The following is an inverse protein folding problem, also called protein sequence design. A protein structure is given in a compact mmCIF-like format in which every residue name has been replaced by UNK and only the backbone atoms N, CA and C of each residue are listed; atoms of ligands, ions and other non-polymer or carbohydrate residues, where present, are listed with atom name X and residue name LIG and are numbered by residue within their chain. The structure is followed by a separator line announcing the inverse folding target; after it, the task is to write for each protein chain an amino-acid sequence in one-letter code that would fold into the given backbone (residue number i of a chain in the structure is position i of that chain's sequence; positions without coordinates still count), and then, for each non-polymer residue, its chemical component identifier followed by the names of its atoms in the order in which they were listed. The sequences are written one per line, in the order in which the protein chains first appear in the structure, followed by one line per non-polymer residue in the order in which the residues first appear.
data_IF_919263581185
#
_entry.id   IF_919263581185
#
_cell.length_a   1.000
_cell.length_b   1.000
_cell.length_c   1.000
_cell.angle_alpha   90.00
_cell.angle_beta   90.00
_cell.angle_gamma   90.00
#
_symmetry.space_group_name_H-M   'P 1'
#
loop_
_entity.id
_entity.type
_entity.pdbx_description
1 polymer ?
#
# COMPACT_ATOMS: atom_id res chain seq x y z
N UNK A 1 17.68 8.67 -28.45
CA UNK A 1 16.36 8.68 -29.39
C UNK A 1 15.20 7.86 -28.12
N UNK A 2 14.71 9.27 -27.81
CA UNK A 2 13.37 8.92 -26.90
C UNK A 2 11.96 9.08 -28.00
N UNK A 3 11.31 7.66 -27.70
CA UNK A 3 9.94 7.40 -28.41
C UNK A 3 8.93 7.98 -27.35
N UNK A 4 8.34 8.96 -28.13
CA UNK A 4 6.78 9.43 -27.45
C UNK A 4 5.92 8.33 -27.76
N UNK A 5 5.13 7.78 -26.87
CA UNK A 5 3.85 6.78 -27.45
C UNK A 5 2.52 7.60 -26.92
N UNK A 6 1.71 8.05 -27.59
CA UNK A 6 0.66 8.76 -26.77
C UNK A 6 -0.51 7.79 -27.22
N UNK A 7 -1.73 7.35 -25.68
CA UNK A 7 -2.48 6.16 -26.37
C UNK A 7 -3.45 6.84 -25.34
N UNK A 8 -5.03 6.67 -26.02
CA UNK A 8 -6.30 7.18 -25.39
C UNK A 8 -6.68 6.06 -24.75
N UNK A 9 -6.80 5.77 -23.53
CA UNK A 9 -7.60 4.85 -22.66
C UNK A 9 -7.69 5.33 -21.55
N UNK A 10 -9.00 4.77 -21.02
CA UNK A 10 -9.86 4.94 -19.72
C UNK A 10 -8.90 4.14 -18.81
N UNK A 11 -8.17 3.27 -18.53
CA UNK A 11 -7.04 3.15 -17.90
C UNK A 11 -5.67 2.77 -18.33
N UNK A 12 -4.55 2.72 -17.40
CA UNK A 12 -2.95 2.98 -18.12
C UNK A 12 -2.69 2.23 -16.48
N UNK A 13 -1.68 1.10 -16.59
CA UNK A 13 -0.88 0.42 -16.21
C UNK A 13 0.57 1.21 -15.94
N UNK A 14 1.73 1.61 -15.39
CA UNK A 14 3.03 2.47 -15.33
C UNK A 14 3.76 2.13 -13.56
N UNK A 15 4.59 1.05 -14.12
CA UNK A 15 5.41 0.53 -12.79
C UNK A 15 4.69 -0.53 -11.86
N UNK A 16 4.18 0.51 -11.01
CA UNK A 16 3.44 -0.02 -9.61
C UNK A 16 1.70 0.47 -9.21
N UNK A 17 1.68 1.16 -10.33
CA UNK A 17 0.55 2.12 -10.41
C UNK A 17 -0.57 1.69 -11.37
N UNK A 18 -2.01 1.89 -11.55
CA UNK A 18 -3.08 1.83 -12.16
C UNK A 18 -3.33 2.84 -12.01
N UNK A 19 -3.71 3.49 -13.04
CA UNK A 19 -4.56 4.95 -13.44
C UNK A 19 -5.55 4.82 -13.79
N UNK A 20 -6.75 5.00 -13.62
CA UNK A 20 -8.29 4.83 -14.60
C UNK A 20 -8.43 6.67 -14.34
N UNK A 21 -9.12 6.77 -15.25
CA UNK A 21 -10.15 8.24 -15.52
C UNK A 21 -11.09 8.17 -15.02
N UNK A 22 -12.18 8.68 -13.95
CA UNK A 22 -12.77 8.44 -13.48
C UNK A 22 -13.76 9.51 -13.58
N UNK A 23 -14.23 10.09 -14.86
CA UNK A 23 -15.18 11.09 -15.08
C UNK A 23 -14.44 12.78 -15.31
N UNK A 24 -13.69 12.38 -15.50
CA UNK A 24 -12.39 13.73 -15.08
C UNK A 24 -11.27 13.70 -14.08
N UNK A 25 -11.64 12.91 -13.41
CA UNK A 25 -10.90 12.55 -12.12
C UNK A 25 -9.97 11.35 -12.25
N UNK A 26 -8.67 11.67 -11.77
CA UNK A 26 -7.30 10.60 -11.63
C UNK A 26 -7.62 10.14 -10.56
N UNK A 27 -7.92 8.72 -10.98
CA UNK A 27 -7.91 7.63 -9.73
C UNK A 27 -6.65 6.75 -9.62
N UNK A 28 -5.33 6.37 -8.71
CA UNK A 28 -4.98 5.31 -8.62
C UNK A 28 -5.18 4.43 -7.80
N UNK A 29 -4.72 3.29 -7.92
CA UNK A 29 -4.45 1.70 -6.87
C UNK A 29 -2.87 1.34 -7.66
N UNK A 30 -2.58 0.21 -6.67
CA UNK A 30 -2.01 -0.91 -6.93
C UNK A 30 -2.12 -1.66 -8.09
N UNK A 31 -0.97 -1.76 -8.94
CA UNK A 31 -1.22 -2.19 -10.08
C UNK A 31 -0.29 -3.71 -10.25
N UNK A 32 -0.76 -4.71 -9.82
CA UNK A 32 -0.55 -6.74 -9.60
C UNK A 32 -0.35 -6.89 -11.37
N UNK A 33 0.48 -7.28 -11.61
CA UNK A 33 1.05 -8.14 -13.05
C UNK A 33 0.16 -9.56 -12.53
N UNK A 34 -0.55 -9.85 -14.20
CA UNK A 34 -1.25 -10.72 -14.28
C UNK A 34 -0.06 -11.87 -13.59
N UNK A 35 1.37 -12.54 -14.03
CA UNK A 35 1.99 -13.49 -13.06
C UNK A 35 2.43 -12.86 -11.53
N UNK A 36 2.14 -11.60 -10.72
CA UNK A 36 1.91 -11.53 -9.68
C UNK A 36 1.60 -12.67 -8.70
N UNK A 37 2.69 -13.19 -8.10
CA UNK A 37 2.61 -14.29 -6.91
C UNK A 37 3.05 -13.32 -5.25
N UNK A 38 2.27 -13.45 -4.75
CA UNK A 38 2.11 -13.27 -3.48
C UNK A 38 3.55 -13.36 -2.01
N UNK A 39 4.39 -13.39 -2.96
CA UNK A 39 5.68 -14.09 -2.41
C UNK A 39 6.45 -13.19 -1.50
N UNK A 40 6.27 -12.73 -0.61
CA UNK A 40 7.49 -12.23 0.48
C UNK A 40 8.33 -12.92 1.27
N UNK A 41 8.97 -12.54 2.21
CA UNK A 41 9.77 -13.28 2.97
C UNK A 41 9.04 -14.07 4.03
N UNK A 42 9.14 -15.64 3.95
CA UNK A 42 8.15 -16.27 5.16
C UNK A 42 8.51 -15.97 6.43
N UNK A 43 7.85 -15.91 7.22
CA UNK A 43 7.73 -15.66 8.79
C UNK A 43 8.82 -16.58 9.14
N UNK A 44 8.99 -17.65 9.10
CA UNK A 44 10.02 -18.68 9.49
C UNK A 44 11.47 -18.89 8.99
N UNK A 45 11.99 -17.97 8.11
CA UNK A 45 13.24 -17.40 7.67
C UNK A 45 14.01 -16.79 8.83
N UNK A 46 15.19 -17.65 9.38
CA UNK A 46 16.32 -16.38 9.53
C UNK A 46 16.39 -15.10 9.72
N UNK A 47 15.74 -14.27 9.64
CA UNK A 47 15.64 -12.89 9.56
C UNK A 47 15.51 -11.98 11.02
N UNK A 48 15.89 -11.21 11.06
CA UNK A 48 15.44 -10.60 11.82
C UNK A 48 14.02 -10.14 12.15
N UNK A 49 13.18 -10.24 13.46
CA UNK A 49 11.46 -10.20 13.39
C UNK A 49 12.02 -8.18 12.87
N UNK A 50 12.63 -7.58 13.46
CA UNK A 50 12.51 -5.94 12.66
C UNK A 50 12.36 -5.79 11.14
N UNK A 51 12.95 -6.97 10.10
CA UNK A 51 12.60 -6.62 9.34
C UNK A 51 11.67 -7.19 8.60
N UNK A 52 10.90 -8.06 9.29
CA UNK A 52 9.26 -9.15 9.12
C UNK A 52 8.39 -7.51 9.72
N UNK A 53 8.61 -7.17 10.65
CA UNK A 53 7.55 -5.84 10.73
C UNK A 53 7.68 -4.64 9.42
N UNK A 54 8.95 -4.65 8.94
CA UNK A 54 9.32 -3.58 8.05
C UNK A 54 8.13 -3.83 6.82
N UNK A 55 8.25 -5.39 6.82
CA UNK A 55 7.79 -5.22 5.20
C UNK A 55 6.21 -4.73 5.82
N UNK A 56 5.43 -5.13 6.65
CA UNK A 56 3.59 -4.43 6.84
C UNK A 56 4.24 -3.12 6.81
N UNK A 57 4.96 -2.24 7.41
CA UNK A 57 4.95 -0.72 7.37
C UNK A 57 5.61 -0.55 5.91
N UNK A 58 6.20 -1.31 5.13
CA UNK A 58 6.26 -0.92 3.64
C UNK A 58 5.18 -1.80 3.19
N UNK A 59 4.97 -2.15 3.40
CA UNK A 59 3.18 -2.58 2.12
C UNK A 59 2.06 -1.41 2.24
N UNK A 60 1.60 -1.00 4.12
CA UNK A 60 1.02 0.29 4.14
C UNK A 60 1.83 1.57 3.52
N UNK A 61 2.70 1.88 3.75
CA UNK A 61 3.06 3.25 3.10
C UNK A 61 3.15 3.19 1.90
N UNK A 62 3.47 1.67 0.99
CA UNK A 62 3.53 2.23 -0.65
C UNK A 62 1.62 1.78 -1.20
N UNK A 63 0.85 1.71 -0.04
CA UNK A 63 -0.37 1.21 -0.38
C UNK A 63 -1.06 2.84 -0.19
N UNK A 64 -0.52 3.42 1.09
CA UNK A 64 -1.39 5.03 1.25
C UNK A 64 -0.65 6.10 0.19
N UNK A 65 0.77 5.84 -0.07
CA UNK A 65 0.80 6.21 -1.47
C UNK A 65 0.62 6.21 -2.81
N UNK A 66 0.01 4.94 -3.37
CA UNK A 66 -0.63 4.73 -4.48
C UNK A 66 -1.94 4.53 -4.47
N UNK A 67 -2.98 4.55 -3.79
CA UNK A 67 -4.32 4.60 -3.43
C UNK A 67 -4.41 5.82 -3.40
N UNK A 68 -5.00 6.39 -4.71
CA UNK A 68 -6.22 7.66 -4.38
C UNK A 68 -7.71 7.89 -3.05
N UNK A 69 -7.93 7.25 -2.87
CA UNK A 69 -9.32 6.69 -2.04
C UNK A 69 -9.00 6.00 -0.91
N UNK A 70 -9.64 6.07 0.60
CA UNK A 70 -9.61 4.95 1.40
C UNK A 70 -9.99 4.09 1.55
N UNK A 71 -11.10 3.79 0.59
CA UNK A 71 -11.39 2.67 0.08
C UNK A 71 -10.16 1.89 -0.70
N UNK A 72 -9.59 2.15 -1.38
CA UNK A 72 -8.90 1.07 -2.44
C UNK A 72 -7.41 0.96 -1.02
N UNK A 73 -7.24 2.26 -0.20
CA UNK A 73 -6.09 1.64 0.73
C UNK A 73 -6.46 0.70 1.74
N UNK A 74 -8.09 0.90 2.00
CA UNK A 74 -8.52 -0.65 2.94
C UNK A 74 -8.59 -1.96 2.47
N UNK A 75 -8.59 -1.56 1.16
CA UNK A 75 -8.81 -2.90 0.05
C UNK A 75 -7.12 -3.67 -0.04
N UNK A 76 -6.15 -2.33 -0.26
CA UNK A 76 -5.21 -2.93 -0.14
C UNK A 76 -4.15 -3.20 1.07
N UNK A 77 -4.65 -2.83 2.25
CA UNK A 77 -4.84 -3.05 3.75
C UNK A 77 -5.05 -4.34 3.87
N UNK A 78 -6.21 -5.00 3.47
CA UNK A 78 -6.70 -6.24 3.71
C UNK A 78 -5.99 -7.47 2.66
N UNK A 79 -5.89 -7.50 1.63
CA UNK A 79 -4.52 -7.89 0.90
C UNK A 79 -3.16 -7.79 1.62
N UNK A 80 -2.90 -7.39 1.65
CA UNK A 80 -1.54 -6.91 2.77
C UNK A 80 -1.78 -7.82 3.90
N UNK A 81 -2.37 -7.98 4.39
CA UNK A 81 -3.38 -8.77 5.67
C UNK A 81 -3.26 -10.49 5.12
N UNK A 82 -3.91 -10.55 4.22
CA UNK A 82 -4.09 -11.77 3.55
C UNK A 82 -2.78 -12.77 2.84
N UNK A 83 -1.71 -12.12 2.23
CA UNK A 83 -0.60 -11.85 1.83
C UNK A 83 0.51 -12.57 3.21
N UNK A 84 0.31 -11.72 4.38
CA UNK A 84 1.48 -11.78 5.39
C UNK A 84 0.69 -13.32 6.16
N UNK A 85 -0.35 -13.26 6.08
CA UNK A 85 -0.71 -14.66 6.82
C UNK A 85 -0.47 -15.55 6.41
N UNK A 86 -0.65 -15.88 4.78
CA UNK A 86 -0.02 -17.08 3.80
C UNK A 86 1.20 -17.15 3.74
N UNK A 87 1.84 -16.20 4.18
CA UNK A 87 3.69 -16.24 4.31
C UNK A 87 3.51 -16.56 5.48
N UNK A 88 3.12 -16.93 6.76
CA UNK A 88 3.05 -17.59 7.99
C UNK A 88 3.08 -16.75 8.98
N UNK A 89 2.72 -15.19 8.60
CA UNK A 89 3.03 -14.48 10.26
C UNK A 89 1.95 -14.59 11.02
N UNK A 90 2.23 -14.91 12.14
CA UNK A 90 1.16 -14.49 13.03
C UNK A 90 0.14 -13.56 13.48
N UNK A 91 -1.20 -13.80 13.80
CA UNK A 91 -2.12 -13.04 13.43
C UNK A 91 -1.79 -11.53 14.27
N UNK A 92 -1.48 -11.92 15.65
CA UNK A 92 -0.91 -11.07 16.70
C UNK A 92 0.35 -9.71 15.93
N UNK A 93 1.31 -10.66 15.63
CA UNK A 93 2.40 -9.52 14.92
C UNK A 93 1.20 -9.09 13.88
N UNK A 94 1.20 -9.38 12.66
CA UNK A 94 0.44 -8.91 11.59
C UNK A 94 -0.70 -7.37 12.69
N UNK A 95 -1.54 -7.53 13.86
CA UNK A 95 -2.19 -6.57 13.93
C UNK A 95 -1.44 -5.37 14.90
N UNK A 96 -0.62 -5.97 15.57
CA UNK A 96 0.46 -4.98 16.16
C UNK A 96 1.20 -4.29 15.30
N UNK A 97 1.81 -4.80 14.46
CA UNK A 97 2.26 -3.79 13.30
C UNK A 97 1.56 -2.85 13.00
N UNK A 98 0.08 -3.45 12.38
CA UNK A 98 -0.31 -2.30 11.25
C UNK A 98 -1.01 -1.46 12.29
N UNK A 99 -1.29 -1.73 13.78
CA UNK A 99 -1.96 -0.89 14.25
C UNK A 99 -0.87 0.25 14.82
N UNK A 100 0.77 -0.05 15.14
CA UNK A 100 1.13 0.95 14.90
C UNK A 100 1.87 1.63 13.67
N UNK A 101 2.00 0.85 12.66
CA UNK A 101 1.33 2.54 11.41
C UNK A 101 0.57 2.78 11.78
N UNK A 102 -0.46 2.98 12.04
CA UNK A 102 -1.76 4.38 12.07
C UNK A 102 -1.44 4.95 13.18
N UNK A 103 -1.04 4.52 14.79
CA UNK A 103 -0.72 5.00 15.19
C UNK A 103 0.54 6.44 15.02
N UNK A 104 1.61 5.58 14.15
CA UNK A 104 2.71 6.38 14.10
C UNK A 104 2.16 7.96 13.17
N UNK A 105 1.26 7.12 12.45
CA UNK A 105 0.74 8.55 11.65
C UNK A 105 -0.85 9.29 12.04
N UNK A 106 -0.86 9.26 13.47
CA UNK A 106 -1.74 9.70 13.82
C UNK A 106 -3.30 9.35 12.99
N UNK A 107 -3.64 8.14 12.44
CA UNK A 107 -4.42 8.04 11.34
C UNK A 107 -5.29 6.85 11.83
N UNK A 108 -5.32 6.61 13.28
CA UNK A 108 -6.35 5.52 13.50
C UNK A 108 -7.70 5.30 13.12
N UNK A 109 -8.56 6.71 12.87
CA UNK A 109 -9.68 6.59 12.39
C UNK A 109 -10.11 6.15 10.97
N UNK A 110 -8.89 6.27 9.70
CA UNK A 110 -9.08 5.53 8.71
C UNK A 110 -8.67 3.97 9.04
N UNK A 111 -8.59 3.36 9.83
CA UNK A 111 -8.50 2.10 10.18
C UNK A 111 -10.15 1.43 10.92
N UNK A 112 -10.75 2.36 11.71
CA UNK A 112 -11.94 1.40 13.15
C UNK A 112 -13.01 2.59 11.71
N UNK A 113 -12.86 3.53 11.13
CA UNK A 113 -14.26 4.12 10.70
C UNK A 113 -14.00 4.85 8.93
N UNK A 114 -13.00 4.36 8.14
CA UNK A 114 -12.52 4.60 7.12
C UNK A 114 -13.03 6.25 6.51
N UNK A 115 -12.18 7.18 8.06
CA UNK A 115 -12.87 8.20 7.39
C UNK A 115 -11.52 8.85 6.77
N UNK A 116 -12.33 9.51 5.29
CA UNK A 116 -11.56 10.27 4.20
C UNK A 116 -10.82 11.30 4.31
N UNK A 117 -10.88 12.51 5.54
CA UNK A 117 -10.43 13.65 5.59
C UNK A 117 -8.77 13.03 6.46
N UNK A 118 -9.24 12.28 7.04
CA UNK A 118 -7.43 11.72 8.12
C UNK A 118 -6.90 10.62 6.84
N UNK A 119 -7.51 9.99 6.11
CA UNK A 119 -6.79 9.42 4.72
C UNK A 119 -6.22 10.32 3.88
N UNK A 120 -6.94 11.30 4.19
CA UNK A 120 -6.07 12.13 2.97
C UNK A 120 -4.75 13.43 3.10
N UNK A 121 -5.23 13.53 4.85
CA UNK A 121 -3.66 14.20 5.57
C UNK A 121 -2.69 12.87 5.25
N UNK A 122 -3.11 11.82 5.84
CA UNK A 122 -2.21 10.43 5.59
C UNK A 122 -1.34 10.36 4.28
N UNK A 123 -2.39 10.02 3.03
CA UNK A 123 -1.90 10.47 1.70
C UNK A 123 -1.01 11.52 1.33
N UNK A 124 -1.90 12.36 1.87
CA UNK A 124 -0.52 14.18 1.36
C UNK A 124 0.93 13.63 1.87
N UNK A 125 0.76 13.15 3.46
CA UNK A 125 2.23 13.57 4.07
C UNK A 125 2.87 12.16 3.76
N UNK A 126 2.50 11.07 3.55
CA UNK A 126 3.21 9.85 2.65
C UNK A 126 4.02 10.10 1.28
N UNK A 127 3.16 10.72 0.20
CA UNK A 127 3.61 11.18 -0.51
C UNK A 127 4.74 12.52 -0.98
N UNK A 128 4.52 13.62 -0.18
CA UNK A 128 5.67 14.36 -0.29
C UNK A 128 6.73 13.49 0.83
N UNK A 129 6.66 13.35 1.50
CA UNK A 129 7.69 12.99 2.24
C UNK A 129 8.83 11.52 1.34
N UNK A 130 9.91 11.97 1.05
CA UNK A 130 10.91 11.24 0.29
C UNK A 130 11.27 9.94 1.16
N UNK A 131 11.13 9.12 0.27
CA UNK A 131 11.67 7.72 1.01
C UNK A 131 13.10 7.60 1.03
N UNK A 132 13.39 7.66 2.45
CA UNK A 132 14.72 7.43 3.43
C UNK A 132 15.43 6.53 2.60
N UNK A 133 16.44 6.10 2.03
CA UNK A 133 17.31 5.17 1.43
C UNK A 133 17.83 4.50 3.12
N UNK A 134 17.12 3.57 3.23
CA UNK A 134 17.87 2.69 4.37
C UNK A 134 19.69 2.22 3.78
#
# INVERSE_FOLDING_TARGET
NIKITITINQALEYLDASIENNNGQLKTTICYKSAWEPHILPYESDHPRYIHANIISTMLVRAARLCSTVEDFDMERLSAEMILLVNGYPPKFIHKHMKNFFIQYDAMNVWTELDIETYEQLHNTLLYKPTRRL
#
